data_IF_275718823062
#
_entry.id   IF_275718823062
#
_cell.length_a   1.000
_cell.length_b   1.000
_cell.length_c   1.000
_cell.angle_alpha   90.00
_cell.angle_beta   90.00
_cell.angle_gamma   90.00
#
_symmetry.space_group_name_H-M   'P 1'
#
loop_
_entity.id
_entity.type
_entity.pdbx_description
1 polymer ?
#
# COMPACT_ATOMS: atom_id res chain seq x y z
N UNK A 1 20.00 -2.04 15.58
CA UNK A 1 18.80 -2.57 15.86
C UNK A 1 18.31 -3.32 14.43
N UNK A 2 17.77 -4.28 14.32
CA UNK A 2 17.71 -5.84 13.39
C UNK A 2 16.14 -4.75 12.67
N UNK A 3 16.02 -4.21 11.60
CA UNK A 3 15.07 -3.81 11.32
C UNK A 3 14.10 -4.87 11.35
N UNK A 4 12.41 -4.61 11.30
CA UNK A 4 11.34 -5.34 11.33
C UNK A 4 11.13 -5.57 10.26
N UNK A 5 11.23 -6.67 9.76
CA UNK A 5 10.42 -7.26 8.12
C UNK A 5 11.19 -7.04 7.07
N UNK A 6 11.72 -7.84 6.21
CA UNK A 6 11.83 -7.82 4.58
C UNK A 6 11.25 -7.28 3.63
N UNK A 7 11.41 -6.56 2.49
CA UNK A 7 10.22 -6.03 1.92
C UNK A 7 9.64 -7.16 0.79
N UNK A 8 8.49 -7.07 0.45
CA UNK A 8 8.41 -8.14 -0.25
C UNK A 8 8.85 -8.70 -1.72
N UNK A 9 9.02 -10.09 -1.85
CA UNK A 9 8.97 -11.20 -2.81
C UNK A 9 8.45 -9.85 -4.33
N UNK A 10 8.73 -10.22 -5.58
CA UNK A 10 8.18 -10.03 -6.76
C UNK A 10 6.90 -10.68 -6.71
N UNK A 11 6.79 -11.83 -6.24
CA UNK A 11 5.83 -12.50 -6.18
C UNK A 11 5.11 -12.74 -5.36
N UNK A 12 5.31 -12.37 -3.66
CA UNK A 12 4.54 -11.95 -3.09
C UNK A 12 3.62 -10.88 -3.01
N UNK A 13 4.50 -9.43 -3.48
CA UNK A 13 3.56 -7.92 -4.56
C UNK A 13 2.51 -8.60 -5.26
N UNK A 14 2.68 -9.32 -6.22
CA UNK A 14 2.13 -9.69 -7.15
C UNK A 14 0.77 -10.33 -6.37
N UNK A 15 0.96 -11.18 -5.94
CA UNK A 15 -0.56 -11.89 -5.06
C UNK A 15 -1.06 -11.07 -4.20
N UNK A 16 -0.02 -10.20 -3.38
CA UNK A 16 -1.01 -9.25 -2.70
C UNK A 16 -1.50 -8.02 -3.10
N UNK A 17 -1.19 -7.27 -4.31
CA UNK A 17 -1.64 -6.62 -5.10
C UNK A 17 -2.64 -7.09 -6.25
N UNK A 18 -2.97 -8.57 -6.68
CA UNK A 18 -3.86 -9.43 -7.44
C UNK A 18 -5.00 -8.68 -7.49
N UNK A 19 -5.89 -8.40 -6.62
CA UNK A 19 -6.75 -7.75 -6.48
C UNK A 19 -7.14 -6.05 -7.13
N UNK A 20 -6.03 -5.60 -6.74
CA UNK A 20 -6.03 -4.14 -7.30
C UNK A 20 -5.52 -4.02 -8.72
N UNK A 21 -5.03 -5.16 -9.32
CA UNK A 21 -4.48 -4.99 -10.57
C UNK A 21 -5.48 -4.43 -11.63
N UNK A 22 -6.97 -4.65 -11.62
CA UNK A 22 -7.57 -3.60 -12.60
C UNK A 22 -7.23 -2.35 -11.76
N UNK A 23 -6.95 -1.33 -12.77
CA UNK A 23 -6.43 0.10 -12.59
C UNK A 23 -7.46 0.35 -12.53
N UNK A 24 -8.87 0.09 -12.70
CA UNK A 24 -10.44 1.15 -12.54
C UNK A 24 -10.39 1.04 -10.83
N UNK A 25 -9.92 0.06 -10.29
CA UNK A 25 -9.88 -0.51 -8.60
C UNK A 25 -8.89 0.82 -7.99
N UNK A 26 -7.35 0.50 -8.33
CA UNK A 26 -6.52 1.14 -7.83
C UNK A 26 -6.44 2.64 -8.18
N UNK A 27 -7.22 3.54 -9.40
CA UNK A 27 -7.31 4.96 -9.37
C UNK A 27 -8.61 5.22 -8.43
N UNK A 28 -9.86 4.39 -8.43
CA UNK A 28 -10.77 4.51 -7.49
C UNK A 28 -10.56 4.72 -6.01
N UNK A 29 -9.68 3.57 -5.50
CA UNK A 29 -9.01 3.09 -4.39
C UNK A 29 -8.37 4.51 -3.63
N UNK A 30 -7.57 5.04 -4.64
CA UNK A 30 -6.68 6.40 -4.65
C UNK A 30 -7.12 7.65 -4.63
N UNK A 31 -8.19 7.88 -5.60
CA UNK A 31 -9.14 8.81 -4.90
C UNK A 31 -10.06 8.72 -3.64
N UNK A 32 -10.68 7.65 -3.36
CA UNK A 32 -11.01 7.45 -2.04
C UNK A 32 -10.07 7.95 -0.84
N UNK A 33 -8.79 7.48 -0.77
CA UNK A 33 -8.04 8.12 -0.08
C UNK A 33 -7.55 9.21 0.21
N UNK A 34 -7.66 9.84 -1.23
CA UNK A 34 -7.84 11.73 -1.39
C UNK A 34 -8.69 12.48 -0.25
N UNK A 35 -10.16 12.08 -0.91
CA UNK A 35 -11.02 12.48 -0.53
C UNK A 35 -10.79 12.48 0.94
N UNK A 36 -10.84 11.21 1.30
CA UNK A 36 -11.24 11.18 3.12
C UNK A 36 -10.10 10.86 3.72
N UNK A 37 -9.13 10.76 3.62
CA UNK A 37 -7.92 9.90 4.60
C UNK A 37 -7.89 9.02 5.02
N UNK A 38 -6.95 8.53 5.58
CA UNK A 38 -6.54 7.11 6.36
C UNK A 38 -7.27 7.03 7.53
N UNK A 39 -8.17 7.73 8.36
CA UNK A 39 -8.78 7.99 9.41
C UNK A 39 -10.04 7.97 9.30
N UNK A 40 -10.51 7.72 7.80
CA UNK A 40 -12.09 7.30 7.47
C UNK A 40 -12.02 5.75 7.40
N UNK A 41 -13.54 5.17 7.61
CA UNK A 41 -13.75 3.90 8.28
C UNK A 41 -13.44 2.81 6.35
N UNK A 42 -14.02 4.04 5.50
CA UNK A 42 -13.89 3.36 4.39
C UNK A 42 -12.76 2.98 4.04
N UNK A 43 -11.90 3.95 3.93
CA UNK A 43 -10.60 3.71 3.60
C UNK A 43 -9.59 2.52 4.63
N UNK A 44 -10.07 2.34 5.93
CA UNK A 44 -9.21 1.65 6.91
C UNK A 44 -9.78 0.57 6.35
N UNK A 45 -11.29 -0.04 5.65
CA UNK A 45 -12.02 -1.20 5.17
C UNK A 45 -11.34 -1.39 4.21
N UNK A 46 -10.86 0.01 3.41
CA UNK A 46 -10.26 -0.59 1.87
C UNK A 46 -8.83 -0.99 2.14
N UNK A 47 -8.13 -0.61 3.03
CA UNK A 47 -6.73 -1.10 3.34
C UNK A 47 -6.49 -2.18 4.01
N UNK A 48 -7.44 -2.43 5.31
CA UNK A 48 -7.54 -4.20 5.78
C UNK A 48 -8.07 -4.55 4.16
N UNK A 49 -8.49 -4.43 3.29
CA UNK A 49 -8.95 -5.51 2.27
C UNK A 49 -7.83 -5.69 1.36
N UNK A 50 -7.03 -4.53 1.07
CA UNK A 50 -6.04 -4.52 0.27
C UNK A 50 -4.46 -5.38 1.30
N UNK A 51 -4.94 -5.56 2.34
CA UNK A 51 -3.58 -6.04 3.38
C UNK A 51 -4.73 -7.18 3.83
N UNK A 52 -4.95 -7.80 3.23
CA UNK A 52 -5.23 -9.61 3.92
C UNK A 52 -6.27 -9.16 5.30
N UNK A 53 -7.38 -8.46 5.54
CA UNK A 53 -7.95 -8.31 6.77
C UNK A 53 -7.13 -7.72 7.40
N UNK A 54 -5.62 -7.77 7.45
CA UNK A 54 -4.87 -6.80 8.44
C UNK A 54 -4.61 -5.59 7.83
N UNK A 55 -3.84 -4.42 8.96
CA UNK A 55 -3.24 -3.61 8.81
C UNK A 55 -2.04 -3.52 9.22
N UNK A 56 -0.71 -3.67 9.04
CA UNK A 56 0.21 -3.74 9.64
C UNK A 56 1.02 -2.44 10.72
N UNK A 57 0.90 -3.07 11.91
CA UNK A 57 1.36 -2.11 12.86
C UNK A 57 2.54 -1.47 13.06
N UNK A 58 3.18 -0.45 12.57
CA UNK A 58 4.44 0.07 12.38
C UNK A 58 4.85 -0.16 10.89
N UNK A 59 6.36 0.25 10.67
CA UNK A 59 6.76 0.89 9.64
C UNK A 59 6.21 -0.18 8.44
N UNK A 60 6.29 -0.05 7.21
CA UNK A 60 6.66 -0.72 6.00
C UNK A 60 7.39 -0.77 4.99
N UNK A 61 7.86 -1.48 5.25
CA UNK A 61 9.60 -2.38 4.29
C UNK A 61 8.89 -1.91 2.48
N UNK A 62 9.53 -1.14 1.53
CA UNK A 62 9.54 -1.20 0.58
C UNK A 62 10.96 -1.65 -0.38
N UNK A 63 10.47 -1.90 -1.89
CA UNK A 63 11.44 -1.78 -2.58
C UNK A 63 11.78 -0.16 -3.53
N UNK A 64 10.63 0.24 -3.44
CA UNK A 64 11.24 1.89 -4.08
C UNK A 64 12.14 2.89 -3.96
N UNK A 65 12.82 3.08 -5.17
CA UNK A 65 14.17 4.01 -5.42
C UNK A 65 13.97 5.35 -4.29
N UNK A 66 15.10 5.34 -3.44
CA UNK A 66 14.73 6.61 -2.68
C UNK A 66 14.24 6.24 -1.95
N UNK A 67 12.82 5.48 -1.35
CA UNK A 67 11.97 5.71 -0.13
C UNK A 67 12.06 4.15 0.32
N UNK A 68 13.08 3.68 0.86
CA UNK A 68 12.85 1.93 1.35
C UNK A 68 11.85 1.97 2.56
N UNK A 69 11.58 2.91 3.46
CA UNK A 69 10.42 2.45 4.42
C UNK A 69 9.63 3.85 4.56
N UNK A 70 8.65 3.79 5.07
CA UNK A 70 7.18 3.96 5.25
C UNK A 70 7.14 3.78 6.98
N UNK A 71 6.51 5.05 7.27
CA UNK A 71 5.84 5.06 8.47
C UNK A 71 5.37 4.43 9.42
N UNK A 72 3.62 4.12 8.16
CA UNK A 72 2.50 3.18 8.10
C UNK A 72 2.20 3.18 6.82
N UNK A 73 1.29 2.10 7.12
CA UNK A 73 0.41 1.58 5.80
C UNK A 73 -0.25 2.73 5.35
N UNK A 74 -0.66 3.70 5.75
CA UNK A 74 -1.61 4.38 5.15
C UNK A 74 -0.80 5.64 4.45
N UNK A 75 0.32 5.88 4.81
CA UNK A 75 1.81 6.12 4.02
C UNK A 75 2.29 5.93 2.56
N UNK A 76 2.42 4.72 2.96
CA UNK A 76 2.62 3.70 1.52
C UNK A 76 1.77 3.89 0.36
N UNK A 77 0.69 3.75 0.60
CA UNK A 77 -0.51 3.66 0.01
C UNK A 77 -0.63 4.95 -0.84
N UNK A 78 -1.09 5.88 0.28
CA UNK A 78 -0.66 7.45 -0.58
C UNK A 78 0.44 7.53 -1.11
N UNK A 79 1.71 7.02 -1.29
CA UNK A 79 2.90 7.13 -1.74
C UNK A 79 2.54 6.74 -3.40
N UNK A 80 1.88 5.37 -3.25
CA UNK A 80 1.88 4.67 -4.90
C UNK A 80 0.48 5.23 -5.36
N UNK A 81 -0.29 6.19 -4.95
CA UNK A 81 -1.28 6.55 -5.43
C UNK A 81 -0.41 7.97 -5.82
N UNK A 82 0.42 9.04 -5.16
CA UNK A 82 0.53 10.15 -6.17
C UNK A 82 1.72 9.74 -7.30
N UNK A 83 2.18 8.44 -6.75
CA UNK A 83 3.16 8.49 -8.09
C UNK A 83 2.69 7.79 -9.05
N UNK A 84 1.16 7.20 -8.75
CA UNK A 84 0.89 6.20 -10.16
C UNK A 84 1.48 5.08 -10.54
N UNK A 85 2.04 4.42 -8.89
CA UNK A 85 2.89 3.14 -9.27
C UNK A 85 2.08 1.99 -7.89
N UNK A 86 1.35 1.61 -8.76
CA UNK A 86 0.13 0.88 -7.74
C UNK A 86 0.71 -0.30 -7.52
N UNK A 87 1.39 -0.74 -8.76
CA UNK A 87 1.85 -2.30 -8.87
C UNK A 87 3.20 -2.35 -9.11
N UNK A 88 4.09 -1.15 -9.83
CA UNK A 88 5.26 -1.00 -9.49
C UNK A 88 6.27 -1.63 -8.62
N UNK A 89 6.30 -3.06 -8.32
CA UNK A 89 7.99 -3.29 -7.53
C UNK A 89 8.76 -3.32 -8.95
N UNK A 90 9.35 -2.30 -9.14
CA UNK A 90 10.96 -1.75 -10.23
C UNK A 90 11.59 -2.64 -9.54
#
# INVERSE_FOLDING_TARGET
AQQPGTPLSNQEYRQFFKFLQITLQASTACHLRELYGCQNSLVQTLDKYENHGVIPQGPVCSDMPGKPFFPNFCTFSFYRCIKKKYFLKV
#
